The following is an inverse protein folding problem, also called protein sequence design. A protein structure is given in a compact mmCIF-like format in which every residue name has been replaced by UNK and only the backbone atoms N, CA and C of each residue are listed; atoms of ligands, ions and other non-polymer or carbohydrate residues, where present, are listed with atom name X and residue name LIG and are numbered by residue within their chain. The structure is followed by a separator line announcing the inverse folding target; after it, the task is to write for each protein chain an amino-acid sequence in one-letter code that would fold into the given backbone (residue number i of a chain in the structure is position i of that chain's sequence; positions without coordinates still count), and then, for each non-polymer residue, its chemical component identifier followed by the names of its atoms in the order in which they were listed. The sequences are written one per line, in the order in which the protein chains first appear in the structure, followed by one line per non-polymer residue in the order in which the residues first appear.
data_IF_677487199865
#
_entry.id   IF_677487199865
#
_cell.length_a   1.000
_cell.length_b   1.000
_cell.length_c   1.000
_cell.angle_alpha   90.00
_cell.angle_beta   90.00
_cell.angle_gamma   90.00
#
_symmetry.space_group_name_H-M   'P 1'
#
loop_
_entity.id
_entity.type
_entity.pdbx_description
1 polymer ?
#
# COMPACT_ATOMS: atom_id res chain seq x y z
N UNK A 1 10.40 35.42 -19.89
CA UNK A 1 10.79 34.07 -20.09
C UNK A 1 10.60 33.10 -18.61
N UNK A 2 10.60 34.33 -16.94
CA UNK A 2 9.74 34.06 -16.04
C UNK A 2 8.79 33.15 -15.67
N UNK A 3 7.47 33.22 -16.34
CA UNK A 3 6.05 32.69 -16.00
C UNK A 3 6.29 31.42 -16.46
N UNK A 4 7.00 31.05 -17.65
CA UNK A 4 6.88 29.85 -17.97
C UNK A 4 8.09 28.67 -17.00
N UNK A 5 8.98 29.75 -16.47
CA UNK A 5 9.56 28.40 -15.15
C UNK A 5 8.64 28.19 -13.77
N UNK A 6 8.15 29.19 -13.63
CA UNK A 6 7.01 29.59 -12.38
C UNK A 6 6.02 28.34 -12.71
N UNK A 7 5.17 27.97 -13.89
CA UNK A 7 4.28 26.87 -13.92
C UNK A 7 4.81 25.62 -14.25
N UNK A 8 5.98 25.50 -14.28
CA UNK A 8 6.79 24.03 -14.27
C UNK A 8 7.04 23.73 -12.72
N UNK A 9 6.99 24.37 -11.67
CA UNK A 9 7.17 24.16 -10.18
C UNK A 9 6.00 24.08 -9.81
N UNK A 10 5.24 24.13 -10.49
CA UNK A 10 3.44 24.02 -9.68
C UNK A 10 3.09 22.60 -9.88
N UNK A 11 3.46 21.61 -11.05
CA UNK A 11 3.07 20.82 -11.48
C UNK A 11 3.66 19.74 -10.70
N UNK A 12 4.86 20.00 -10.12
CA UNK A 12 5.79 18.88 -9.52
C UNK A 12 5.38 18.87 -7.97
N UNK A 13 4.22 19.24 -7.38
CA UNK A 13 3.38 19.36 -5.56
C UNK A 13 2.34 18.80 -5.73
N UNK A 14 1.75 18.42 -7.02
CA UNK A 14 0.72 17.50 -7.16
C UNK A 14 1.15 15.82 -6.77
N UNK A 15 1.25 15.41 -5.59
CA UNK A 15 2.08 14.03 -5.04
C UNK A 15 0.13 13.69 -4.71
N UNK A 16 -0.65 13.56 -5.65
CA UNK A 16 -2.22 13.05 -5.19
C UNK A 16 -2.49 11.49 -5.81
N UNK A 17 -1.34 10.86 -5.74
CA UNK A 17 -1.63 9.41 -5.79
C UNK A 17 -1.54 8.34 -4.19
N UNK A 18 -3.03 7.90 -4.68
CA UNK A 18 -3.57 6.92 -3.26
C UNK A 18 -3.40 5.59 -3.54
N UNK A 19 -2.85 4.91 -3.04
CA UNK A 19 -2.89 3.55 -3.76
C UNK A 19 -2.85 2.72 -2.25
N UNK A 20 -2.48 1.00 -2.25
CA UNK A 20 -2.56 0.24 -1.70
C UNK A 20 -1.65 -1.55 -1.76
N UNK A 21 -1.34 -2.12 -1.92
CA UNK A 21 -0.97 -3.47 -2.03
C UNK A 21 -2.12 -4.28 -2.09
N UNK A 22 -2.44 -4.28 -3.19
CA UNK A 22 -3.07 -5.46 -4.47
C UNK A 22 -3.44 -6.60 -3.89
N UNK A 23 -2.43 -7.14 -4.16
CA UNK A 23 -1.53 -8.78 -4.38
C UNK A 23 -0.64 -8.38 -3.51
N UNK A 24 0.03 -10.07 -3.02
CA UNK A 24 1.19 -10.42 -2.19
C UNK A 24 1.01 -11.82 -3.21
N UNK A 25 2.58 -11.42 -4.03
CA UNK A 25 2.93 -12.95 -4.89
C UNK A 25 3.99 -13.67 -4.15
N UNK A 26 3.81 -14.54 -2.87
CA UNK A 26 4.70 -15.88 -2.15
C UNK A 26 4.26 -16.89 -2.50
N UNK A 27 5.94 -17.21 -2.92
CA UNK A 27 5.97 -18.64 -3.23
C UNK A 27 5.07 -19.46 -4.13
N UNK A 28 4.99 -18.70 -5.00
CA UNK A 28 4.49 -18.42 -6.53
C UNK A 28 2.60 -18.46 -6.19
N UNK A 29 2.43 -18.14 -5.13
CA UNK A 29 1.12 -17.86 -4.98
C UNK A 29 0.51 -16.58 -4.85
N UNK A 30 -0.31 -16.35 -5.25
CA UNK A 30 -1.14 -14.93 -5.13
C UNK A 30 -2.21 -14.70 -4.11
N UNK A 31 -2.10 -13.53 -3.10
CA UNK A 31 -2.87 -13.61 -1.86
C UNK A 31 -3.17 -12.07 -2.21
N UNK A 32 -5.17 -11.86 -2.54
CA UNK A 32 -5.61 -10.47 -2.52
C UNK A 32 -5.99 -10.13 -1.17
N UNK A 33 -6.02 -8.78 -0.75
CA UNK A 33 -5.55 -7.72 0.49
C UNK A 33 -6.88 -7.72 0.33
N UNK A 34 -7.37 -6.34 -0.43
CA UNK A 34 -9.26 -6.16 -0.45
C UNK A 34 -10.02 -7.04 -1.87
N UNK A 35 -11.06 -7.28 -1.03
CA UNK A 35 -12.00 -7.85 -2.00
C UNK A 35 -12.23 -6.95 -2.99
N UNK A 36 -13.28 -7.21 -4.21
CA UNK A 36 -13.48 -6.55 -4.96
C UNK A 36 -14.95 -6.42 -5.07
N UNK A 37 -15.62 -5.36 -5.35
CA UNK A 37 -17.21 -4.97 -5.52
C UNK A 37 -17.36 -4.73 -6.96
N UNK A 38 -17.97 -5.26 -7.90
CA UNK A 38 -17.73 -4.75 -9.82
C UNK A 38 -17.01 -3.92 -9.95
N UNK A 39 -16.09 -4.59 -9.51
CA UNK A 39 -14.59 -4.58 -9.99
C UNK A 39 -13.84 -3.17 -9.04
N UNK A 40 -14.35 -2.60 -8.54
CA UNK A 40 -13.58 -1.91 -7.62
C UNK A 40 -13.33 -2.54 -6.22
N UNK A 41 -12.30 -1.83 -5.76
CA UNK A 41 -12.17 -2.29 -4.02
C UNK A 41 -13.11 -2.22 -3.21
N UNK A 42 -13.85 -3.11 -2.12
CA UNK A 42 -14.65 -2.99 -1.41
C UNK A 42 -13.64 -2.70 0.06
N UNK A 43 -13.54 -1.43 0.73
CA UNK A 43 -12.79 -2.01 2.14
C UNK A 43 -13.76 -1.86 3.19
N UNK A 44 -15.26 -2.10 2.56
CA UNK A 44 -16.24 -2.10 3.94
C UNK A 44 -16.33 -3.99 4.13
N UNK A 45 -16.04 -4.67 3.25
CA UNK A 45 -16.36 -5.64 3.16
C UNK A 45 -15.49 -6.54 3.91
N UNK A 46 -15.13 -8.02 4.46
CA UNK A 46 -14.79 -8.36 5.54
C UNK A 46 -13.26 -8.77 4.95
N UNK A 47 -12.32 -8.49 5.11
CA UNK A 47 -10.81 -9.41 4.45
C UNK A 47 -10.85 -10.50 4.35
N UNK A 48 -10.60 -10.95 3.70
CA UNK A 48 -10.42 -12.50 2.72
C UNK A 48 -8.80 -12.94 2.79
N UNK A 49 -8.31 -12.18 2.99
CA UNK A 49 -6.27 -12.69 2.33
C UNK A 49 -5.83 -12.61 3.61
N UNK A 50 -4.39 -12.58 3.03
CA UNK A 50 -3.41 -11.86 4.62
C UNK A 50 -3.41 -11.05 4.85
N UNK A 51 -3.30 -9.80 3.80
CA UNK A 51 -3.83 -8.44 4.09
C UNK A 51 -4.72 -7.87 4.75
N UNK A 52 -4.14 -6.90 5.81
CA UNK A 52 -5.35 -6.52 7.01
C UNK A 52 -6.25 -5.84 6.38
N UNK A 53 -7.30 -5.45 6.81
CA UNK A 53 -8.19 -4.09 6.46
C UNK A 53 -8.08 -2.89 6.83
N UNK A 54 -8.23 -2.24 5.13
CA UNK A 54 -7.92 -0.63 5.54
C UNK A 54 -9.38 0.08 5.36
N UNK A 55 -9.86 0.38 6.41
CA UNK A 55 -11.21 0.86 6.71
C UNK A 55 -11.36 2.24 6.11
N UNK A 56 -9.97 3.18 6.15
CA UNK A 56 -10.34 4.64 5.62
C UNK A 56 -9.87 4.83 4.17
N UNK A 57 -9.70 3.52 3.50
CA UNK A 57 -9.44 3.19 2.09
C UNK A 57 -8.07 3.48 1.82
N UNK A 58 -7.37 4.29 1.15
CA UNK A 58 -6.81 4.45 0.68
C UNK A 58 -5.58 5.66 0.81
N UNK A 59 -6.53 7.06 1.77
CA UNK A 59 -5.97 8.00 2.13
C UNK A 59 -4.69 7.67 2.78
N UNK A 60 -3.62 8.81 2.72
CA UNK A 60 -2.19 8.94 3.53
C UNK A 60 -2.59 8.82 5.05
N UNK A 61 -1.96 8.56 5.97
CA UNK A 61 -1.98 8.92 7.18
C UNK A 61 -1.33 10.14 7.40
N UNK A 62 -1.74 11.20 8.11
CA UNK A 62 -1.03 12.24 8.29
C UNK A 62 -0.74 12.47 9.69
N UNK A 63 -0.81 12.19 10.42
CA UNK A 63 0.00 12.06 11.40
C UNK A 63 0.50 11.06 12.33
N UNK A 64 1.89 11.11 11.97
CA UNK A 64 3.08 9.97 12.52
C UNK A 64 2.76 9.54 13.80
N UNK A 65 2.21 10.49 14.70
CA UNK A 65 1.80 9.37 16.26
C UNK A 65 0.39 9.02 15.76
N UNK A 66 -0.31 8.91 14.84
CA UNK A 66 -1.24 8.43 15.12
C UNK A 66 -1.02 6.58 15.41
N UNK A 67 -2.32 5.81 16.45
CA UNK A 67 -2.05 4.51 16.32
C UNK A 67 -2.49 3.30 15.04
N UNK A 68 -2.72 4.85 13.95
CA UNK A 68 -3.43 4.38 12.70
C UNK A 68 -1.94 3.61 11.99
N UNK A 69 -0.64 4.58 12.23
CA UNK A 69 0.17 4.21 11.45
C UNK A 69 1.09 2.82 11.74
N UNK A 70 0.16 2.31 12.47
CA UNK A 70 0.79 0.66 12.74
C UNK A 70 0.40 -0.55 11.48
N UNK A 71 -0.32 -0.29 10.99
CA UNK A 71 -1.83 -0.96 9.92
C UNK A 71 -2.58 -0.24 9.06
N UNK A 72 -2.34 1.07 9.67
CA UNK A 72 -3.81 1.95 8.84
C UNK A 72 -5.20 1.75 9.69
N UNK A 73 -6.16 3.00 9.80
CA UNK A 73 -7.08 3.22 10.62
C UNK A 73 -8.14 1.98 10.45
N UNK A 74 -8.35 1.66 11.81
CA UNK A 74 -9.40 0.61 11.61
C UNK A 74 -9.06 -0.60 11.35
N UNK A 75 -7.50 -0.96 11.30
CA UNK A 75 -6.79 -2.18 10.84
C UNK A 75 -7.27 -3.29 11.62
N UNK A 76 -7.62 -4.63 11.43
CA UNK A 76 -7.63 -5.67 12.54
C UNK A 76 -6.93 -7.03 11.78
N UNK A 77 -6.95 -8.14 12.78
CA UNK A 77 -5.96 -9.20 11.74
C UNK A 77 -6.71 -9.46 10.70
N UNK A 78 -5.89 -9.66 9.80
CA UNK A 78 -6.39 -10.87 8.35
C UNK A 78 -6.77 -12.11 9.16
N UNK A 79 -7.64 -12.72 7.86
CA UNK A 79 -8.10 -14.76 8.48
C UNK A 79 -6.88 -15.58 8.17
N UNK A 80 -6.13 -14.87 7.42
CA UNK A 80 -4.93 -16.30 6.35
C UNK A 80 -3.92 -15.87 6.72
N UNK A 81 -2.80 -16.14 7.10
CA UNK A 81 -1.38 -16.20 6.91
C UNK A 81 -0.97 -17.18 5.50
N UNK A 82 0.58 -16.73 4.73
CA UNK A 82 1.13 -17.19 4.32
C UNK A 82 2.41 -17.97 4.98
N UNK A 83 2.71 -19.14 4.58
CA UNK A 83 3.92 -19.96 5.27
C UNK A 83 4.70 -19.00 4.06
N UNK A 84 6.09 -18.75 4.78
CA UNK A 84 7.28 -18.06 3.99
C UNK A 84 8.33 -19.19 4.64
N UNK A 85 8.98 -19.36 3.60
CA UNK A 85 10.29 -19.83 3.76
C UNK A 85 11.72 -18.38 3.89
N UNK A 86 12.28 -18.64 4.83
CA UNK A 86 12.97 -17.99 4.76
C UNK A 86 14.25 -17.81 3.89
N UNK A 87 14.33 -16.45 2.98
CA UNK A 87 15.09 -16.04 1.84
C UNK A 87 14.14 -16.09 0.90
N UNK A 88 12.71 -16.51 0.60
CA UNK A 88 11.90 -16.66 -0.46
C UNK A 88 11.79 -15.29 -0.62
N UNK A 89 11.76 -14.64 -1.92
CA UNK A 89 11.25 -13.30 -2.57
C UNK A 89 9.84 -13.05 -1.83
N UNK A 90 9.01 -11.94 -1.46
CA UNK A 90 7.80 -11.88 -1.31
C UNK A 90 7.74 -10.18 -2.57
N UNK A 91 6.75 -10.42 -3.31
CA UNK A 91 6.57 -9.63 -4.08
C UNK A 91 4.81 -8.55 -3.83
N UNK A 92 5.36 -7.41 -3.20
CA UNK A 92 4.12 -6.82 -3.28
C UNK A 92 3.20 -5.86 -4.56
N UNK A 93 2.36 -6.23 -5.32
CA UNK A 93 1.83 -5.77 -6.46
C UNK A 93 1.16 -4.57 -5.56
N UNK A 94 1.30 -3.30 -5.81
CA UNK A 94 0.37 -1.99 -5.55
C UNK A 94 -0.71 -1.52 -6.38
N UNK A 95 -1.42 -0.97 -6.38
CA UNK A 95 -2.52 -0.07 -7.71
C UNK A 95 -1.91 0.65 -7.89
N UNK A 96 -1.97 0.49 -9.41
CA UNK A 96 -1.45 1.73 -10.48
C UNK A 96 -1.23 3.13 -9.77
N UNK A 97 0.21 3.51 -9.13
CA UNK A 97 0.54 4.33 -8.45
C UNK A 97 1.05 5.57 -9.51
N UNK A 98 0.38 6.72 -9.91
CA UNK A 98 0.74 7.50 -10.70
C UNK A 98 2.31 7.93 -10.09
N UNK A 99 3.33 7.92 -11.81
CA UNK A 99 4.25 7.73 -11.40
C UNK A 99 5.26 8.87 -10.77
N UNK A 100 4.41 10.12 -10.21
CA UNK A 100 5.42 11.40 -10.09
C UNK A 100 5.47 11.28 -8.51
N UNK A 101 5.20 9.87 -8.05
CA UNK A 101 5.31 9.94 -6.16
C UNK A 101 7.05 9.49 -6.17
N UNK A 102 7.66 10.52 -6.04
CA UNK A 102 8.88 9.34 -5.09
C UNK A 102 8.78 9.14 -3.64
N UNK A 103 8.78 7.70 -3.66
CA UNK A 103 8.29 7.23 -2.36
C UNK A 103 9.51 6.63 -1.74
N UNK A 104 9.59 6.47 -0.53
CA UNK A 104 10.91 5.97 0.11
C UNK A 104 9.71 4.29 0.33
N UNK A 105 10.68 3.56 0.21
CA UNK A 105 10.26 2.07 0.38
C UNK A 105 10.70 1.58 1.55
N UNK A 106 10.15 1.45 2.88
CA UNK A 106 11.17 1.23 3.82
C UNK A 106 11.00 -0.19 3.87
N UNK A 107 12.05 -0.80 3.48
CA UNK A 107 12.42 -2.35 3.40
C UNK A 107 12.99 -2.83 4.44
N UNK A 108 12.77 -4.03 5.54
CA UNK A 108 13.51 -4.70 6.59
C UNK A 108 14.59 -5.61 6.07
N UNK A 109 15.11 -5.23 5.12
CA UNK A 109 16.55 -6.54 5.50
C UNK A 109 17.21 -7.12 6.47
N UNK A 110 17.14 -8.34 6.27
CA UNK A 110 17.49 -9.30 7.88
C UNK A 110 18.95 -8.98 7.87
N UNK A 111 18.91 -8.44 9.50
CA UNK A 111 20.12 -8.24 9.86
C UNK A 111 20.54 -9.57 10.66
N UNK A 112 21.18 -10.32 9.92
CA UNK A 112 21.53 -11.68 10.63
C UNK A 112 22.76 -11.10 12.09
N UNK A 113 22.40 -11.91 13.17
CA UNK A 113 23.15 -11.76 14.46
C UNK A 113 23.85 -13.24 13.95
#
# INVERSE_FOLDING_TARGET
MLLKTLQALLLASYVSAHGYVQEWVIGGSTYKTIPLANGYPDFTAPVQGIGRALQNGINPLLDPLSNAMTCNVGAYPAPKYANVTAGTNVTAKWTSCKSILLFSLISKSKMSI
#
